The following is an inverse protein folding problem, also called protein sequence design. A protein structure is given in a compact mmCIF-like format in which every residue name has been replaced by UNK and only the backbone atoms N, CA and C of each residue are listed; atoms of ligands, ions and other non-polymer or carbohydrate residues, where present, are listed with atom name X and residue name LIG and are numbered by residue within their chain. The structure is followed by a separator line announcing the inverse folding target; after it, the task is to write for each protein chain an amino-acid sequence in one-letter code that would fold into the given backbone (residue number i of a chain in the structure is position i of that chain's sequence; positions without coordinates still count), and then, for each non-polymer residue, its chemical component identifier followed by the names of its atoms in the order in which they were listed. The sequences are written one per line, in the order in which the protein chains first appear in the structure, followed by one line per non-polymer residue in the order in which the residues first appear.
data_IF_392725244315
#
_entry.id   IF_392725244315
#
_cell.length_a   1.000
_cell.length_b   1.000
_cell.length_c   1.000
_cell.angle_alpha   90.00
_cell.angle_beta   90.00
_cell.angle_gamma   90.00
#
_symmetry.space_group_name_H-M   'P 1'
#
loop_
_entity.id
_entity.type
_entity.pdbx_description
1 polymer ?
#
# COMPACT_ATOMS: atom_id res chain seq x y z
N UNK A 1 0.95 5.91 10.85
CA UNK A 1 1.90 6.15 10.80
C UNK A 1 2.22 7.54 9.57
N UNK A 2 1.59 7.18 8.26
CA UNK A 2 1.41 8.77 7.98
C UNK A 2 1.24 9.58 8.45
N UNK A 3 0.35 10.08 9.78
CA UNK A 3 0.05 11.00 10.54
C UNK A 3 1.35 11.51 11.38
N UNK A 4 2.54 10.47 11.93
CA UNK A 4 3.32 10.40 12.52
C UNK A 4 4.45 11.85 11.54
N UNK A 5 4.48 10.72 10.29
CA UNK A 5 5.33 11.56 8.96
C UNK A 5 4.69 13.01 8.61
N UNK A 6 3.74 12.69 8.77
CA UNK A 6 2.72 14.41 8.50
C UNK A 6 3.15 15.56 9.54
N UNK A 7 3.06 15.06 10.82
CA UNK A 7 3.01 15.85 12.05
C UNK A 7 4.66 16.20 12.07
N UNK A 8 5.44 15.45 11.55
CA UNK A 8 7.02 15.86 11.66
C UNK A 8 7.18 16.76 10.87
N UNK A 9 6.64 16.80 9.24
CA UNK A 9 7.26 17.93 8.05
C UNK A 9 6.46 19.05 8.64
N UNK A 10 4.89 18.85 9.42
CA UNK A 10 4.81 20.21 9.58
C UNK A 10 5.35 21.46 10.38
N UNK A 11 5.89 20.35 11.64
CA UNK A 11 6.85 21.50 12.58
C UNK A 11 7.46 21.96 11.67
N UNK A 12 8.63 22.12 10.52
CA UNK A 12 9.14 22.04 9.74
C UNK A 12 8.52 22.84 8.54
N UNK A 13 7.06 23.38 8.34
CA UNK A 13 7.01 23.90 7.24
C UNK A 13 5.75 24.44 7.31
N UNK A 14 5.74 25.66 8.68
CA UNK A 14 4.24 25.99 9.10
C UNK A 14 3.93 27.33 8.06
N UNK A 15 2.82 27.26 8.17
CA UNK A 15 2.06 28.01 7.05
C UNK A 15 1.19 26.33 5.68
N UNK A 16 2.23 25.97 5.64
CA UNK A 16 1.74 24.64 4.81
C UNK A 16 0.93 23.48 4.86
N UNK A 17 -0.05 23.08 3.96
CA UNK A 17 -0.82 21.59 4.24
C UNK A 17 -0.01 20.72 3.93
N UNK A 18 0.16 19.93 4.89
CA UNK A 18 1.40 19.08 4.66
C UNK A 18 0.48 17.25 4.75
N UNK A 19 0.89 16.80 3.51
CA UNK A 19 0.25 15.46 2.98
C UNK A 19 1.61 14.12 3.49
N UNK A 20 1.68 13.11 4.18
CA UNK A 20 1.94 11.81 4.12
C UNK A 20 1.35 10.70 3.61
N UNK A 21 1.88 9.61 3.31
CA UNK A 21 1.09 8.62 3.01
C UNK A 21 2.16 7.84 3.73
N UNK A 22 1.58 6.43 3.89
CA UNK A 22 2.27 4.67 4.42
C UNK A 22 1.49 4.06 4.08
N UNK A 23 1.93 2.69 2.90
CA UNK A 23 1.52 1.65 2.42
C UNK A 23 2.31 0.50 2.98
N UNK A 24 1.76 -0.73 3.03
CA UNK A 24 2.06 -1.77 3.15
C UNK A 24 1.44 -2.91 2.76
N UNK A 25 1.54 -4.26 2.88
CA UNK A 25 0.99 -5.59 2.17
C UNK A 25 0.71 -6.19 3.45
N UNK A 26 -0.98 -6.62 3.52
CA UNK A 26 -1.19 -7.26 4.55
C UNK A 26 -1.94 -9.08 4.34
N UNK A 27 -1.03 -9.84 4.26
CA UNK A 27 -1.60 -11.20 4.29
C UNK A 27 -1.95 -12.32 5.30
N UNK A 28 -3.25 -12.59 4.78
CA UNK A 28 -4.26 -12.86 5.89
C UNK A 28 -3.59 -14.32 6.44
N UNK A 29 -2.71 -14.99 5.69
CA UNK A 29 -2.30 -16.37 6.39
C UNK A 29 -1.39 -16.28 7.65
N UNK A 30 -0.50 -15.03 7.11
CA UNK A 30 0.66 -14.57 7.79
C UNK A 30 0.21 -13.16 9.01
N UNK A 31 -1.14 -13.87 9.31
CA UNK A 31 -1.67 -12.72 10.59
C UNK A 31 -1.70 -11.14 10.18
N UNK A 32 -1.98 -10.51 9.08
CA UNK A 32 -1.25 -9.52 8.39
C UNK A 32 0.39 -9.05 7.99
N UNK A 33 0.44 -10.06 8.12
CA UNK A 33 2.00 -9.20 8.31
C UNK A 33 2.89 -9.59 6.28
N UNK A 34 3.78 -8.63 5.89
CA UNK A 34 4.31 -7.80 6.70
C UNK A 34 3.63 -6.51 7.13
N UNK A 35 2.26 -6.12 6.96
CA UNK A 35 1.82 -4.81 7.20
C UNK A 35 2.94 -3.81 7.81
N UNK A 36 2.81 -3.31 8.69
CA UNK A 36 3.62 -2.08 8.60
C UNK A 36 4.87 -2.14 8.36
N UNK A 37 5.66 -3.62 8.38
CA UNK A 37 6.68 -3.44 8.44
C UNK A 37 7.38 -3.66 6.91
N UNK A 38 6.69 -3.47 5.92
CA UNK A 38 6.45 -4.08 4.50
C UNK A 38 7.46 -3.69 3.55
N UNK A 39 8.04 -2.44 4.14
CA UNK A 39 9.35 -1.93 3.47
C UNK A 39 10.48 -2.72 4.06
N UNK A 40 10.69 -3.02 5.52
CA UNK A 40 11.73 -3.14 6.07
C UNK A 40 11.52 -4.93 6.63
N UNK A 41 10.66 -5.33 5.67
CA UNK A 41 10.17 -7.23 5.87
C UNK A 41 11.48 -7.91 5.28
N UNK A 42 12.07 -8.35 6.33
CA UNK A 42 13.41 -9.63 6.15
C UNK A 42 14.65 -8.77 6.18
N UNK A 43 14.52 -7.06 6.61
CA UNK A 43 15.96 -6.14 6.57
C UNK A 43 15.70 -4.87 5.65
N UNK A 44 16.29 -4.21 6.15
CA UNK A 44 15.89 -2.84 5.36
C UNK A 44 17.16 -3.07 3.93
N UNK A 45 18.02 -3.14 3.90
CA UNK A 45 18.78 -3.25 2.77
C UNK A 45 18.67 -4.43 2.04
N UNK A 46 17.27 -5.44 1.65
CA UNK A 46 17.06 -6.36 0.91
C UNK A 46 15.77 -6.21 0.23
N UNK A 47 17.00 -6.93 -1.29
CA UNK A 47 15.66 -6.84 -2.98
C UNK A 47 14.53 -6.87 -2.33
N UNK A 48 13.70 -6.39 -3.27
CA UNK A 48 12.06 -7.47 -3.13
C UNK A 48 12.15 -8.43 -3.97
N UNK A 49 12.99 -8.53 -4.88
CA UNK A 49 12.83 -10.09 -5.19
C UNK A 49 12.91 -11.57 -3.89
N UNK A 50 14.19 -10.78 -3.09
CA UNK A 50 14.46 -11.73 -1.69
C UNK A 50 13.24 -11.76 -0.99
N UNK A 51 12.41 -10.78 -0.73
CA UNK A 51 10.78 -10.10 -0.04
C UNK A 51 10.01 -11.04 -0.85
N UNK A 52 9.84 -10.74 -2.13
CA UNK A 52 8.67 -11.30 -2.77
C UNK A 52 8.82 -13.24 -2.74
N UNK A 53 9.65 -13.82 -2.71
CA UNK A 53 9.99 -14.82 -2.63
C UNK A 53 10.14 -15.59 -0.97
N UNK A 54 10.69 -14.95 -0.25
CA UNK A 54 10.22 -14.91 0.94
C UNK A 54 9.10 -15.13 1.53
N UNK A 55 8.19 -14.54 1.02
CA UNK A 55 6.40 -14.68 0.96
C UNK A 55 5.93 -15.69 0.81
N UNK A 56 6.59 -15.97 -0.92
CA UNK A 56 5.86 -16.85 -1.44
C UNK A 56 5.76 -18.84 -0.68
N UNK A 57 7.45 -18.55 -0.18
CA UNK A 57 8.33 -19.81 0.55
C UNK A 57 7.52 -19.85 1.72
N UNK A 58 6.73 -19.08 2.57
CA UNK A 58 6.18 -19.02 3.72
C UNK A 58 4.43 -19.62 3.58
N UNK A 59 4.32 -19.40 2.05
CA UNK A 59 2.95 -19.74 1.73
C UNK A 59 2.95 -21.31 0.65
N UNK A 60 4.10 -21.69 0.78
CA UNK A 60 4.30 -23.03 -0.21
C UNK A 60 2.89 -23.91 0.83
N UNK A 61 2.60 -24.55 -0.41
CA UNK A 61 1.41 -25.52 0.06
C UNK A 61 -0.24 -25.20 0.50
N UNK A 62 -0.24 -23.96 0.06
CA UNK A 62 -1.21 -23.13 0.78
C UNK A 62 -2.26 -23.14 -0.34
N UNK A 63 -3.40 -23.52 -0.24
CA UNK A 63 -4.62 -23.23 -1.48
C UNK A 63 -4.66 -21.79 -1.75
N UNK A 64 -5.44 -21.41 -2.70
CA UNK A 64 -5.87 -20.16 -3.37
C UNK A 64 -6.64 -19.59 -2.25
N UNK A 65 -7.47 -19.98 -1.98
CA UNK A 65 -8.27 -19.38 -1.01
C UNK A 65 -7.85 -19.22 0.39
N UNK A 66 -7.26 -19.61 0.75
CA UNK A 66 -6.62 -18.68 2.23
C UNK A 66 -5.06 -18.23 1.92
N UNK A 67 -5.09 -17.64 1.14
CA UNK A 67 -3.65 -16.18 0.34
C UNK A 67 -4.36 -15.11 -0.09
N UNK A 68 -5.64 -14.57 0.91
CA UNK A 68 -6.18 -13.51 0.43
C UNK A 68 -5.00 -12.90 1.32
N UNK A 69 -5.26 -11.72 0.65
CA UNK A 69 -3.81 -10.52 1.12
C UNK A 69 -4.64 -8.98 0.48
N UNK A 70 -4.01 -7.90 1.19
CA UNK A 70 -4.41 -6.48 0.39
C UNK A 70 -3.19 -5.69 0.72
N UNK A 71 -3.27 -4.80 -0.74
CA UNK A 71 -2.26 -3.11 -0.34
C UNK A 71 -3.22 -2.41 0.79
N UNK A 72 -3.09 -2.00 1.07
CA UNK A 72 -3.45 -0.83 2.42
C UNK A 72 -2.50 0.44 2.31
N UNK A 73 -3.47 1.45 1.76
CA UNK A 73 -2.64 3.30 1.86
C UNK A 73 -3.39 3.99 3.06
N UNK A 74 -2.78 4.65 3.82
CA UNK A 74 -3.15 5.79 4.31
C UNK A 74 -2.37 6.98 4.16
N UNK A 75 -3.33 7.73 4.06
CA UNK A 75 -2.78 9.24 3.80
C UNK A 75 -3.61 10.38 4.71
N UNK A 76 -2.44 10.99 5.49
CA UNK A 76 -2.43 11.87 6.67
C UNK A 76 -2.04 13.31 6.23
N UNK A 77 -3.48 14.09 6.29
CA UNK A 77 -2.95 15.78 5.76
C UNK A 77 -2.88 16.46 7.79
N UNK A 78 -2.16 17.41 7.38
CA UNK A 78 -1.78 18.19 8.65
C UNK A 78 -2.25 19.57 8.47
N UNK A 79 -2.35 20.47 8.76
CA UNK A 79 -3.39 21.99 7.75
C UNK A 79 -2.50 22.87 9.21
N UNK A 80 -2.61 23.69 8.42
CA UNK A 80 -1.61 24.77 9.20
C UNK A 80 -2.40 24.95 10.52
N UNK A 81 -3.77 25.41 10.84
CA UNK A 81 -4.15 25.56 11.90
C UNK A 81 -4.33 24.20 12.77
N UNK A 82 -3.68 23.25 12.37
CA UNK A 82 -3.56 22.21 13.23
C UNK A 82 -4.92 20.81 13.24
N UNK A 83 -5.48 20.71 12.27
CA UNK A 83 -6.33 20.05 12.25
C UNK A 83 -5.63 19.11 11.40
N UNK A 84 -6.04 17.55 11.24
CA UNK A 84 -5.50 16.77 11.25
C UNK A 84 -6.85 15.84 10.06
N UNK A 85 -6.31 15.30 9.19
CA UNK A 85 -7.25 13.97 8.37
C UNK A 85 -6.48 13.05 7.71
N UNK A 86 -7.25 12.10 8.37
CA UNK A 86 -6.51 10.19 7.73
C UNK A 86 -7.57 9.70 6.79
N UNK A 87 -7.26 9.32 5.70
CA UNK A 87 -7.74 8.47 4.86
C UNK A 87 -7.22 7.20 4.53
N UNK A 88 -8.15 6.19 4.76
CA UNK A 88 -7.55 4.54 5.13
C UNK A 88 -7.90 3.79 3.44
N UNK A 89 -7.48 3.20 2.39
CA UNK A 89 -7.86 2.61 1.38
C UNK A 89 -7.26 1.26 1.37
N UNK A 90 -8.05 0.00 0.65
CA UNK A 90 -7.50 -0.87 0.25
C UNK A 90 -7.18 -1.76 -0.77
N UNK A 91 -6.97 -2.37 -1.38
CA UNK A 91 -6.54 -3.10 -2.82
C UNK A 91 -7.11 -4.50 -2.33
N UNK A 92 -8.26 -5.64 -2.38
CA UNK A 92 -8.06 -6.66 -1.98
C UNK A 92 -7.22 -7.64 -2.96
N UNK A 93 -7.04 -8.48 -3.07
CA UNK A 93 -6.27 -9.62 -3.60
C UNK A 93 -5.82 -10.57 -2.98
N UNK A 94 -5.20 -11.86 -3.86
CA UNK A 94 -4.08 -12.71 -3.27
C UNK A 94 -2.75 -12.82 -3.71
N UNK A 95 -2.33 -13.62 -2.72
CA UNK A 95 -0.81 -13.80 -3.22
C UNK A 95 -0.48 -15.38 -4.27
N UNK A 96 -0.40 -14.54 -5.53
CA UNK A 96 0.14 -15.50 -6.29
C UNK A 96 0.91 -17.11 -6.18
N UNK A 97 1.33 -17.92 -7.00
CA UNK A 97 2.03 -18.80 -6.57
C UNK A 97 3.82 -18.43 -7.29
N UNK A 98 3.72 -17.34 -8.19
CA UNK A 98 5.44 -17.42 -8.41
C UNK A 98 5.35 -15.97 -8.66
N UNK A 99 6.43 -15.33 -8.71
CA UNK A 99 7.00 -13.66 -9.13
C UNK A 99 6.56 -13.49 -10.59
N UNK A 100 5.66 -12.88 -11.31
CA UNK A 100 5.38 -12.25 -12.18
C UNK A 100 5.15 -11.18 -12.75
N UNK A 101 6.05 -10.31 -13.55
CA UNK A 101 5.42 -9.16 -14.42
C UNK A 101 7.00 -8.57 -13.70
N UNK A 102 7.00 -7.05 -14.55
CA UNK A 102 8.03 -6.09 -14.40
C UNK A 102 7.26 -4.89 -14.36
N UNK A 103 6.42 -4.64 -14.45
CA UNK A 103 5.58 -3.41 -13.71
C UNK A 103 5.83 -3.25 -12.98
N UNK A 104 5.15 -1.38 -11.97
CA UNK A 104 5.16 -1.29 -11.04
C UNK A 104 6.74 -1.82 -10.18
N UNK A 105 6.13 -1.87 -8.39
CA UNK A 105 7.12 -1.86 -7.68
C UNK A 105 6.83 -2.84 -6.56
N UNK A 106 7.84 -3.03 -5.56
CA UNK A 106 7.42 -3.61 -4.30
C UNK A 106 6.89 -5.04 -4.54
N UNK A 107 6.12 -5.17 -4.02
CA UNK A 107 5.32 -6.43 -3.80
C UNK A 107 4.46 -6.96 -5.08
N UNK A 108 4.36 -5.97 -6.03
CA UNK A 108 3.60 -6.33 -7.56
C UNK A 108 3.39 -7.36 -7.57
N UNK A 109 4.60 -7.84 -8.10
CA UNK A 109 4.98 -9.15 -8.78
C UNK A 109 4.19 -10.37 -8.06
N UNK A 110 3.86 -10.53 -7.07
CA UNK A 110 3.28 -11.93 -6.24
C UNK A 110 1.78 -11.24 -6.07
N UNK A 111 1.46 -9.72 -5.86
CA UNK A 111 0.23 -10.05 -5.52
C UNK A 111 -0.68 -9.49 -6.90
N UNK A 112 -1.84 -10.48 -6.72
CA UNK A 112 -2.76 -10.63 -7.79
C UNK A 112 -4.16 -10.38 -7.46
N UNK A 113 -4.97 -9.86 -8.39
CA UNK A 113 -6.38 -9.43 -8.64
C UNK A 113 -7.24 -10.23 -9.33
N UNK A 114 -8.02 -10.44 -8.68
CA UNK A 114 -9.73 -11.78 -9.53
C UNK A 114 -9.89 -10.55 -10.48
N UNK A 115 -10.33 -9.47 -11.03
CA UNK A 115 -10.25 -8.92 -11.66
C UNK A 115 -10.07 -9.05 -12.96
N UNK A 116 -8.49 -9.39 -12.85
CA UNK A 116 -7.89 -9.43 -13.99
C UNK A 116 -6.93 -10.59 -14.43
N UNK A 117 -7.03 -11.29 -13.07
CA UNK A 117 -6.40 -12.92 -12.69
C UNK A 117 -4.90 -12.99 -12.66
N UNK A 118 -4.07 -11.78 -12.93
CA UNK A 118 -2.84 -11.63 -12.84
C UNK A 118 -2.20 -10.73 -11.61
N UNK A 119 -0.76 -10.33 -11.32
CA UNK A 119 -0.32 -9.92 -10.93
C UNK A 119 -0.42 -8.70 -11.10
N UNK A 120 -0.36 -7.60 -10.35
CA UNK A 120 -0.60 -6.16 -10.37
C UNK A 120 1.13 -5.80 -11.30
N UNK A 121 2.22 -6.45 -11.22
CA UNK A 121 3.20 -6.05 -12.05
C UNK A 121 3.39 -6.63 -13.48
N UNK A 122 2.08 -7.04 -13.70
CA UNK A 122 1.53 -7.98 -14.84
C UNK A 122 0.35 -6.56 -15.67
N UNK A 123 0.11 -6.07 -14.97
CA UNK A 123 -0.56 -4.74 -15.31
C UNK A 123 -0.05 -3.32 -15.72
N UNK A 124 -0.78 -2.88 -16.90
CA UNK A 124 -0.24 -1.33 -17.66
C UNK A 124 -0.90 -0.15 -16.44
N UNK A 125 0.34 0.69 -15.98
CA UNK A 125 -0.19 1.77 -15.60
C UNK A 125 -1.92 2.34 -15.34
N UNK A 126 -2.75 2.48 -16.70
CA UNK A 126 -3.72 2.81 -16.67
C UNK A 126 -4.62 1.25 -15.71
N UNK A 127 -4.12 0.28 -16.37
CA UNK A 127 -5.64 -0.81 -15.29
C UNK A 127 -5.33 -0.53 -14.10
N UNK A 128 -3.74 -0.59 -13.60
CA UNK A 128 -3.31 -0.58 -12.11
C UNK A 128 -4.11 0.72 -11.03
N UNK A 129 -3.70 2.13 -12.19
CA UNK A 129 -4.71 3.13 -11.32
C UNK A 129 -6.14 3.19 -11.43
N UNK A 130 -6.58 2.50 -11.94
CA UNK A 130 -8.06 2.25 -11.49
C UNK A 130 -7.82 1.86 -10.27
N UNK A 131 -7.54 0.63 -9.94
CA UNK A 131 -7.69 0.30 -8.73
C UNK A 131 -7.20 0.24 -7.51
N UNK A 132 -5.87 0.65 -7.78
CA UNK A 132 -4.87 1.32 -6.68
C UNK A 132 -5.22 1.36 -5.34
N UNK A 133 -4.92 0.93 -4.33
CA UNK A 133 -5.01 1.71 -2.82
C UNK A 133 -4.90 3.11 -2.69
N UNK A 134 -3.28 3.76 -3.34
CA UNK A 134 -3.15 4.59 -3.51
C UNK A 134 -3.70 5.74 -3.98
N UNK A 135 -4.31 5.52 -5.12
CA UNK A 135 -4.87 6.34 -5.57
C UNK A 135 -6.47 6.27 -5.40
N UNK A 136 -7.08 5.37 -4.48
CA UNK A 136 -8.62 5.39 -3.57
C UNK A 136 -7.77 6.92 -2.70
N UNK A 137 -7.08 6.20 -2.18
CA UNK A 137 -6.53 7.22 -0.53
C UNK A 137 -6.18 8.80 -1.20
N UNK A 138 -5.90 8.94 -1.90
CA UNK A 138 -5.62 10.20 -2.56
C UNK A 138 -6.80 10.97 -3.39
N UNK A 139 -7.26 9.64 -3.84
CA UNK A 139 -9.40 10.98 -4.45
C UNK A 139 -9.89 10.98 -2.97
N UNK A 140 -10.10 9.98 -2.05
CA UNK A 140 -10.41 10.39 -0.55
C UNK A 140 -10.59 11.62 0.06
N UNK A 141 -9.06 11.53 0.50
CA UNK A 141 -7.79 12.69 0.72
C UNK A 141 -8.93 14.47 0.36
N UNK A 142 -8.54 13.82 -1.25
CA UNK A 142 -9.22 15.44 -2.33
C UNK A 142 -10.33 15.16 -1.61
N UNK A 143 -11.48 14.69 -1.48
CA UNK A 143 -12.69 15.07 -1.66
C UNK A 143 -13.06 15.75 0.50
N UNK A 144 -12.21 15.20 1.08
CA UNK A 144 -11.93 15.61 2.60
C UNK A 144 -11.60 17.38 2.52
N UNK A 145 -10.72 17.12 1.84
CA UNK A 145 -10.37 18.56 1.75
C UNK A 145 -10.65 19.91 0.93
N UNK A 146 -11.58 19.54 0.22
CA UNK A 146 -12.51 20.02 -0.62
C UNK A 146 -13.75 20.42 0.47
N UNK A 147 -14.43 19.20 1.09
CA UNK A 147 -15.36 19.86 1.77
C UNK A 147 -14.45 20.94 3.06
N UNK A 148 -13.57 21.17 3.05
CA UNK A 148 -13.44 21.91 4.25
C UNK A 148 -12.65 23.30 2.92
N UNK A 149 -13.37 23.37 2.14
CA UNK A 149 -12.78 24.67 0.81
C UNK A 149 -11.39 24.81 1.61
N UNK A 150 -10.17 24.12 1.47
CA UNK A 150 -9.41 24.00 1.22
C UNK A 150 -8.42 24.33 0.01
#
# INVERSE_FOLDING_TARGET
NALIKARAVSKEAPGAIVMADDSGLEVDYLHKKPGIYSARFIGEDISYDIKNQAILDLLAGVPKEKRTARFVCSIAAVLPDGREFVTRETMEGYIGGKIAGENGFGYDPIFCVEKYGCTTAELSEEQKNEISHRGKALRAMKEKLAKENL
#
